data_IF_498883827168
#
_entry.id   IF_498883827168
#
_cell.length_a   1.000
_cell.length_b   1.000
_cell.length_c   1.000
_cell.angle_alpha   90.00
_cell.angle_beta   90.00
_cell.angle_gamma   90.00
#
_symmetry.space_group_name_H-M   'P 1'
#
loop_
_entity.id
_entity.type
_entity.pdbx_description
1 polymer ?
#
# COMPACT_ATOMS: atom_id res chain seq x y z
N UNK A 1 26.81 0.68 -62.79
CA UNK A 1 26.35 1.77 -61.56
C UNK A 1 26.46 1.75 -60.82
N UNK A 2 26.87 2.64 -59.80
CA UNK A 2 28.12 3.14 -58.95
C UNK A 2 26.87 3.33 -57.41
N UNK A 3 27.39 2.50 -56.43
CA UNK A 3 26.59 2.67 -55.05
C UNK A 3 27.25 1.97 -53.67
N UNK A 4 28.22 3.60 -53.55
CA UNK A 4 28.76 2.80 -52.23
C UNK A 4 27.67 4.01 -50.94
N UNK A 5 27.31 2.97 -50.10
CA UNK A 5 27.15 3.95 -48.26
C UNK A 5 27.26 2.90 -47.90
N UNK A 6 28.16 2.90 -46.69
CA UNK A 6 28.36 3.57 -45.29
C UNK A 6 28.57 3.23 -44.24
N UNK A 7 29.94 2.45 -43.71
CA UNK A 7 29.69 2.38 -42.45
C UNK A 7 29.73 3.77 -41.23
N UNK A 8 29.04 3.45 -40.23
CA UNK A 8 28.92 4.26 -39.17
C UNK A 8 29.19 3.68 -37.97
N UNK A 9 30.29 3.83 -37.69
CA UNK A 9 30.65 3.12 -36.79
C UNK A 9 30.28 4.12 -35.55
N UNK A 10 29.34 3.29 -34.02
CA UNK A 10 29.01 4.23 -32.87
C UNK A 10 30.37 3.93 -32.04
N UNK A 11 30.78 4.87 -31.67
CA UNK A 11 31.84 5.93 -31.04
C UNK A 11 30.66 5.99 -29.89
N UNK A 12 30.69 4.78 -28.65
CA UNK A 12 30.33 4.92 -27.63
C UNK A 12 30.94 5.84 -27.10
N UNK A 13 30.98 7.53 -26.61
CA UNK A 13 31.09 8.40 -25.72
C UNK A 13 31.08 7.87 -24.44
N UNK A 14 31.87 7.03 -23.86
CA UNK A 14 32.30 7.04 -22.56
C UNK A 14 32.46 8.59 -21.84
N UNK A 15 31.66 9.28 -21.31
CA UNK A 15 32.07 10.85 -20.74
C UNK A 15 32.46 10.21 -19.27
N UNK A 16 33.72 10.34 -19.02
CA UNK A 16 34.31 10.31 -17.73
C UNK A 16 33.86 11.65 -16.67
N UNK A 17 33.04 11.39 -15.97
CA UNK A 17 32.96 12.25 -14.41
C UNK A 17 34.06 12.27 -13.74
N UNK A 18 34.71 13.36 -13.66
CA UNK A 18 35.75 13.71 -12.90
C UNK A 18 35.24 13.60 -11.35
N UNK A 19 35.49 13.15 -10.16
CA UNK A 19 35.47 13.42 -8.76
C UNK A 19 36.04 14.46 -8.63
N UNK A 20 36.25 15.61 -8.30
CA UNK A 20 37.19 16.94 -7.93
C UNK A 20 36.76 16.79 -6.02
N UNK A 21 37.91 16.26 -5.69
CA UNK A 21 37.65 16.78 -4.10
C UNK A 21 37.74 17.88 -3.66
N UNK A 22 36.80 18.53 -3.08
CA UNK A 22 37.35 19.94 -2.66
C UNK A 22 37.04 19.46 -0.72
N UNK A 23 38.58 19.44 -0.57
CA UNK A 23 38.78 19.77 0.92
C UNK A 23 39.36 21.26 1.10
N UNK A 24 37.97 21.95 2.25
CA UNK A 24 38.33 23.56 2.86
C UNK A 24 36.56 23.63 3.86
N UNK A 25 37.16 23.24 4.88
CA UNK A 25 37.61 23.69 5.85
C UNK A 25 37.00 25.17 6.11
N UNK A 26 36.20 25.66 7.20
CA UNK A 26 36.19 26.78 8.32
C UNK A 26 35.11 27.14 8.98
N UNK A 27 36.04 26.74 10.18
CA UNK A 27 34.96 27.68 11.53
C UNK A 27 33.24 27.41 12.18
N UNK A 28 32.96 26.63 13.37
CA UNK A 28 32.61 27.04 14.55
C UNK A 28 32.67 28.58 14.89
N UNK A 29 31.57 28.64 14.61
CA UNK A 29 30.51 30.18 15.77
C UNK A 29 29.43 29.65 17.15
N UNK A 30 30.34 29.15 17.47
CA UNK A 30 29.25 28.51 19.13
C UNK A 30 28.78 29.87 19.62
N UNK A 31 27.75 30.54 19.54
CA UNK A 31 26.68 31.06 19.90
C UNK A 31 26.25 30.94 21.48
N UNK A 32 26.89 31.04 22.67
CA UNK A 32 25.95 30.62 23.57
C UNK A 32 24.67 31.70 24.12
N UNK A 33 23.68 30.81 24.07
CA UNK A 33 22.16 31.26 24.73
C UNK A 33 22.30 30.87 25.47
N UNK A 34 22.44 31.36 27.13
CA UNK A 34 21.73 30.81 28.63
C UNK A 34 20.50 30.94 28.24
N UNK A 35 19.47 30.09 28.68
CA UNK A 35 18.47 30.10 29.55
C UNK A 35 18.16 29.15 30.14
N UNK A 36 18.31 29.89 31.59
CA UNK A 36 17.98 29.28 32.74
C UNK A 36 16.13 28.84 32.97
N UNK A 37 16.27 27.43 34.05
CA UNK A 37 14.78 27.41 34.71
C UNK A 37 13.81 26.89 33.67
N UNK A 38 12.81 25.85 34.05
CA UNK A 38 12.92 25.38 35.71
C UNK A 38 12.96 23.91 35.53
N UNK A 39 12.91 23.31 36.38
CA UNK A 39 13.23 21.72 36.78
C UNK A 39 11.62 21.59 37.03
N UNK A 40 10.65 21.27 36.79
CA UNK A 40 9.70 20.02 38.00
C UNK A 40 10.01 18.48 38.15
N UNK A 41 10.49 18.02 39.14
CA UNK A 41 10.52 16.86 39.55
C UNK A 41 9.70 15.86 40.34
N UNK A 42 8.91 15.24 39.90
CA UNK A 42 7.88 14.48 40.51
C UNK A 42 7.19 13.25 40.12
N UNK A 43 8.44 11.98 40.30
CA UNK A 43 7.93 10.61 40.91
C UNK A 43 7.60 9.89 39.55
N UNK A 44 8.48 8.90 39.45
CA UNK A 44 8.17 7.75 39.36
C UNK A 44 8.54 6.82 40.44
N UNK A 45 8.14 5.03 40.62
CA UNK A 45 7.51 4.72 39.00
C UNK A 45 6.31 3.21 39.87
N UNK A 46 5.89 2.87 38.51
CA UNK A 46 5.10 1.83 38.62
C UNK A 46 5.40 1.27 36.91
N UNK A 47 5.82 0.47 36.88
CA UNK A 47 6.03 -1.10 36.62
C UNK A 47 5.13 -1.92 35.47
N UNK A 48 4.96 -1.46 34.34
CA UNK A 48 4.99 -2.51 33.53
C UNK A 48 5.97 -2.48 32.35
N UNK A 49 6.68 -3.78 32.14
CA UNK A 49 7.60 -3.87 30.60
C UNK A 49 6.68 -4.34 29.48
N UNK A 50 6.11 -3.27 28.72
CA UNK A 50 5.60 -3.11 27.26
C UNK A 50 6.95 -3.55 26.73
N UNK A 51 7.09 -4.06 25.36
CA UNK A 51 7.70 -3.89 24.76
C UNK A 51 7.71 -2.56 23.97
N UNK A 52 8.00 -1.97 23.54
CA UNK A 52 8.40 -0.26 22.86
C UNK A 52 7.79 -1.16 21.41
N UNK A 53 6.51 -0.86 21.00
CA UNK A 53 6.95 -0.84 19.67
C UNK A 53 7.51 0.00 18.90
N UNK A 54 7.77 -0.71 17.99
CA UNK A 54 8.56 0.07 17.24
C UNK A 54 7.83 1.14 16.30
N UNK A 55 8.65 2.20 15.75
CA UNK A 55 7.66 3.42 15.41
C UNK A 55 7.04 2.82 13.87
N UNK A 56 5.49 2.81 13.84
CA UNK A 56 4.83 2.78 12.77
C UNK A 56 4.83 4.32 11.91
N UNK A 57 6.00 3.52 10.92
CA UNK A 57 6.18 4.57 9.49
C UNK A 57 4.69 5.10 9.04
N UNK A 58 4.91 6.30 8.42
CA UNK A 58 4.06 6.87 7.75
C UNK A 58 2.79 6.26 6.91
N UNK A 59 1.57 5.99 7.04
CA UNK A 59 0.86 5.89 5.12
C UNK A 59 1.63 5.87 4.04
N UNK A 60 1.77 4.66 3.58
CA UNK A 60 3.34 5.20 2.42
C UNK A 60 1.85 5.37 1.12
N UNK A 61 2.41 6.58 0.01
CA UNK A 61 1.29 6.17 -0.77
C UNK A 61 1.82 5.18 -2.13
N UNK A 62 0.88 4.69 -3.14
CA UNK A 62 1.58 4.06 -3.95
C UNK A 62 1.35 4.68 -5.08
N UNK A 63 2.01 4.50 -6.18
CA UNK A 63 2.34 4.87 -7.36
C UNK A 63 1.31 6.10 -7.86
N UNK A 64 0.40 5.87 -7.58
CA UNK A 64 -0.67 6.08 -8.20
C UNK A 64 -1.41 7.47 -7.12
N UNK A 65 -0.84 7.42 -6.07
CA UNK A 65 -1.17 8.24 -5.02
C UNK A 65 -2.23 7.94 -4.25
N UNK A 66 -2.18 6.84 -3.80
CA UNK A 66 -3.25 6.08 -2.84
C UNK A 66 -2.47 5.47 -1.87
N UNK A 67 -3.43 6.12 -0.61
CA UNK A 67 -2.99 5.94 0.89
C UNK A 67 -3.04 4.55 1.01
N UNK A 68 -1.79 3.53 1.20
CA UNK A 68 -1.79 2.06 1.73
C UNK A 68 -2.31 2.30 3.47
N UNK A 69 -3.40 1.85 3.12
CA UNK A 69 -3.95 1.60 4.73
C UNK A 69 -3.39 0.52 5.64
N UNK A 70 -2.24 -0.16 4.76
CA UNK A 70 -1.93 -1.77 5.48
C UNK A 70 -0.30 -1.51 5.28
N UNK A 71 0.61 -1.77 5.98
CA UNK A 71 2.07 -2.01 5.91
C UNK A 71 2.02 -3.55 5.65
N UNK A 72 2.49 -4.03 4.79
CA UNK A 72 2.96 -5.34 4.26
C UNK A 72 4.41 -5.38 4.93
N UNK A 73 4.58 -6.28 5.55
CA UNK A 73 6.00 -6.96 6.23
C UNK A 73 6.85 -8.15 6.12
N UNK A 74 5.26 -8.79 5.37
CA UNK A 74 5.64 -10.16 4.79
C UNK A 74 5.88 -10.63 3.16
N UNK A 75 6.39 -11.41 2.95
CA UNK A 75 6.33 -12.06 0.99
C UNK A 75 4.80 -12.73 1.21
N UNK A 76 3.87 -12.29 -0.04
CA UNK A 76 2.43 -12.95 -0.25
C UNK A 76 2.64 -14.65 -0.57
N UNK A 77 3.40 -14.65 -0.57
CA UNK A 77 4.09 -16.55 -1.47
C UNK A 77 3.52 -17.37 0.07
N UNK A 78 4.62 -16.49 1.18
CA UNK A 78 4.71 -17.23 2.14
C UNK A 78 3.42 -16.96 3.10
N UNK A 79 2.81 -15.96 2.98
CA UNK A 79 1.91 -15.95 3.82
C UNK A 79 0.54 -16.43 3.57
N UNK A 80 0.16 -16.53 2.08
CA UNK A 80 -1.55 -16.84 2.28
C UNK A 80 -2.11 -17.91 2.86
N UNK A 81 -3.38 -17.83 3.06
CA UNK A 81 -4.32 -18.78 3.84
C UNK A 81 -4.32 -19.99 3.07
N UNK A 82 -3.84 -21.35 4.00
CA UNK A 82 -4.08 -22.82 3.05
C UNK A 82 -5.93 -22.79 2.13
N UNK A 83 -6.92 -21.79 2.51
CA UNK A 83 -8.23 -21.80 1.90
C UNK A 83 -7.97 -20.81 0.33
N UNK A 84 -6.86 -20.53 0.63
CA UNK A 84 -6.33 -19.83 -0.95
C UNK A 84 -5.60 -20.79 -2.27
N UNK A 85 -6.38 -21.69 -2.02
CA UNK A 85 -6.07 -23.06 -2.38
C UNK A 85 -6.29 -22.86 -4.23
N UNK A 86 -6.74 -22.35 -4.96
CA UNK A 86 -6.84 -22.18 -6.05
C UNK A 86 -6.03 -21.27 -6.69
N UNK A 87 -5.27 -20.91 -7.80
CA UNK A 87 -4.43 -19.71 -8.79
C UNK A 87 -5.11 -18.67 -8.50
N UNK A 88 -6.64 -18.59 -8.85
CA UNK A 88 -8.06 -17.76 -8.82
C UNK A 88 -7.48 -16.94 -7.18
N UNK A 89 -7.91 -17.98 -6.43
CA UNK A 89 -8.37 -17.17 -4.98
C UNK A 89 -6.73 -16.80 -4.67
N UNK A 90 -5.56 -17.65 -4.77
CA UNK A 90 -4.23 -17.16 -4.70
C UNK A 90 -3.97 -15.38 -5.27
N UNK A 91 -4.59 -15.52 -6.22
CA UNK A 91 -4.47 -13.79 -6.67
C UNK A 91 -5.26 -12.89 -6.28
N UNK A 92 -5.97 -13.18 -5.81
CA UNK A 92 -7.59 -12.40 -5.50
C UNK A 92 -7.17 -11.87 -3.89
N UNK A 93 -6.56 -12.73 -3.47
CA UNK A 93 -6.14 -12.69 -1.86
C UNK A 93 -4.74 -11.92 -1.64
N UNK A 94 -3.70 -12.30 -2.67
CA UNK A 94 -2.17 -11.70 -2.89
C UNK A 94 -3.20 -10.04 -2.97
N UNK A 95 -3.92 -9.99 -3.98
CA UNK A 95 -4.45 -8.57 -4.26
C UNK A 95 -4.54 -7.53 -3.32
N UNK A 96 -5.97 -8.38 -2.22
CA UNK A 96 -6.30 -8.08 -1.56
C UNK A 96 -5.27 -7.66 -0.30
N UNK A 97 -4.13 -8.23 -0.42
CA UNK A 97 -2.81 -8.17 0.59
C UNK A 97 -2.10 -7.00 0.36
N UNK A 98 -1.98 -7.08 -0.99
CA UNK A 98 -0.93 -5.69 -1.23
C UNK A 98 -1.47 -4.79 -1.53
N UNK A 99 -3.11 -4.45 -1.64
CA UNK A 99 -3.62 -3.35 -2.25
C UNK A 99 -4.49 -3.07 -1.32
N UNK A 100 -4.70 -2.68 -0.14
CA UNK A 100 -5.50 -2.46 0.93
C UNK A 100 -6.09 -0.83 0.28
N UNK A 101 -5.46 0.11 0.02
CA UNK A 101 -5.52 1.56 -0.68
C UNK A 101 -6.57 1.15 -1.78
N UNK A 102 -6.67 -0.23 -2.54
CA UNK A 102 -7.65 -0.09 -3.82
C UNK A 102 -8.69 -0.57 -3.38
N UNK A 103 -9.25 -1.88 -2.63
CA UNK A 103 -10.03 -2.82 -2.11
C UNK A 103 -10.32 -2.01 -0.75
N UNK A 104 -10.42 -1.49 -0.25
CA UNK A 104 -11.09 -0.61 0.90
C UNK A 104 -11.90 0.34 0.54
N UNK A 105 -11.30 1.03 -0.98
CA UNK A 105 -12.91 2.38 -1.46
C UNK A 105 -14.22 1.10 -2.47
N UNK A 106 -13.60 -0.38 -2.65
CA UNK A 106 -14.79 -0.86 -3.35
C UNK A 106 -15.64 -1.80 -2.87
N UNK A 107 -17.01 -1.67 -3.00
CA UNK A 107 -18.29 -2.04 -2.15
C UNK A 107 -18.09 -3.49 -2.96
N UNK A 108 -19.32 -4.31 -1.97
CA UNK A 108 -19.53 -5.72 -2.73
C UNK A 108 -21.01 -5.56 -2.12
N UNK A 109 -21.97 -6.62 -2.59
CA UNK A 109 -23.42 -6.46 -2.98
C UNK A 109 -23.85 -7.76 -2.39
N UNK A 110 -23.06 -8.54 -1.49
CA UNK A 110 -23.65 -9.48 -1.57
C UNK A 110 -24.60 -9.77 0.48
N UNK A 111 -24.98 -8.13 0.48
CA UNK A 111 -25.07 -8.12 1.99
C UNK A 111 -24.64 -8.24 3.38
N UNK A 112 -22.82 -8.69 3.00
CA UNK A 112 -22.01 -8.97 4.25
C UNK A 112 -22.23 -7.69 5.20
N UNK A 113 -22.75 -6.53 4.43
CA UNK A 113 -22.59 -5.13 5.60
C UNK A 113 -22.72 -5.83 6.96
N UNK A 114 -24.01 -6.38 6.56
CA UNK A 114 -24.71 -6.39 8.34
C UNK A 114 -23.57 -7.08 9.05
N UNK A 115 -22.59 -8.62 8.60
CA UNK A 115 -21.53 -8.75 9.57
C UNK A 115 -20.38 -7.84 9.89
N UNK A 116 -20.54 -6.81 9.59
CA UNK A 116 -19.60 -5.81 9.46
C UNK A 116 -18.43 -5.32 8.76
N UNK A 117 -18.69 -5.66 7.36
CA UNK A 117 -17.85 -5.76 6.60
C UNK A 117 -18.28 -4.34 6.04
N UNK A 118 -17.05 -3.38 5.38
CA UNK A 118 -17.34 -2.08 5.30
C UNK A 118 -16.55 -1.63 3.44
N UNK A 119 -16.03 -2.92 3.13
CA UNK A 119 -15.53 -3.10 1.91
C UNK A 119 -15.15 -4.28 1.47
N UNK A 120 -15.00 -4.35 -0.19
CA UNK A 120 -15.37 -5.52 -1.05
C UNK A 120 -13.57 -6.12 0.23
N UNK A 121 -12.69 -5.24 0.55
CA UNK A 121 -11.49 -5.67 1.36
C UNK A 121 -11.16 -6.49 2.70
N UNK A 122 -12.33 -6.30 2.96
CA UNK A 122 -12.99 -6.89 4.49
C UNK A 122 -13.52 -8.09 3.97
N UNK A 123 -13.90 -8.64 2.46
CA UNK A 123 -14.42 -10.32 2.53
C UNK A 123 -12.65 -10.57 2.60
N UNK A 124 -11.73 -10.57 2.78
CA UNK A 124 -10.47 -11.04 2.56
C UNK A 124 -9.63 -10.89 3.79
N UNK A 125 -9.78 -9.80 4.05
CA UNK A 125 -8.82 -9.69 5.60
C UNK A 125 -9.62 -9.14 6.78
N UNK A 126 -9.89 -9.91 7.75
CA UNK A 126 -10.47 -9.70 8.50
C UNK A 126 -9.52 -8.45 10.10
N UNK A 127 -8.54 -8.54 9.97
CA UNK A 127 -7.66 -7.33 10.45
C UNK A 127 -6.26 -7.37 10.32
N UNK A 128 -5.27 -6.58 11.14
CA UNK A 128 -4.01 -6.72 10.87
C UNK A 128 -3.66 -5.88 12.47
N UNK A 129 -2.88 -6.36 12.65
CA UNK A 129 -2.76 -6.30 14.03
C UNK A 129 -1.37 -5.28 14.52
N UNK A 130 -0.97 -4.39 15.38
CA UNK A 130 0.13 -3.66 15.88
C UNK A 130 0.97 -3.72 15.48
N UNK A 131 1.98 -5.29 15.07
CA UNK A 131 3.02 -5.25 14.14
C UNK A 131 2.76 -5.64 12.85
N UNK A 132 2.01 -5.27 12.08
CA UNK A 132 1.59 -5.45 10.79
C UNK A 132 1.09 -6.98 10.39
N UNK A 133 0.87 -7.97 11.37
CA UNK A 133 0.66 -9.15 10.97
C UNK A 133 -0.91 -9.31 10.49
N UNK A 134 -1.09 -9.39 8.86
CA UNK A 134 -2.32 -9.92 8.67
C UNK A 134 -3.12 -11.28 8.79
N UNK A 135 -4.44 -11.07 9.19
CA UNK A 135 -5.55 -12.00 9.75
C UNK A 135 -6.21 -12.16 8.64
N UNK A 136 -5.90 -12.95 7.46
CA UNK A 136 -6.76 -13.01 6.35
C UNK A 136 -8.47 -14.05 7.09
N UNK A 137 -9.26 -13.29 6.40
CA UNK A 137 -11.09 -13.89 6.38
C UNK A 137 -11.11 -14.39 5.19
N UNK A 138 -11.93 -15.93 5.30
CA UNK A 138 -12.31 -17.43 4.72
C UNK A 138 -13.37 -16.73 3.44
N UNK A 139 -14.03 -15.41 3.90
CA UNK A 139 -15.48 -14.98 3.13
C UNK A 139 -15.75 -15.14 1.99
N UNK A 140 -14.42 -14.48 1.20
CA UNK A 140 -14.54 -14.39 -0.52
C UNK A 140 -14.40 -15.51 -0.89
N UNK A 141 -13.79 -16.90 -0.46
CA UNK A 141 -13.85 -18.07 -1.02
C UNK A 141 -15.10 -18.42 -0.92
N UNK A 142 -16.27 -17.97 -0.41
CA UNK A 142 -17.26 -18.59 -0.35
C UNK A 142 -18.23 -17.79 -1.06
N UNK A 143 -18.04 -16.78 -1.70
CA UNK A 143 -18.63 -15.42 -2.02
C UNK A 143 -18.58 -14.93 -3.67
N UNK A 144 -19.14 -15.86 -4.61
CA UNK A 144 -18.53 -15.56 -5.80
C UNK A 144 -18.48 -13.69 -6.67
N UNK A 145 -19.49 -13.38 -6.30
CA UNK A 145 -19.52 -11.58 -6.35
C UNK A 145 -18.51 -10.78 -5.48
N UNK A 146 -17.68 -11.20 -4.54
CA UNK A 146 -16.82 -10.81 -3.95
C UNK A 146 -15.69 -10.73 -4.82
N UNK A 147 -15.52 -11.85 -4.83
CA UNK A 147 -14.21 -12.71 -6.25
C UNK A 147 -14.34 -11.54 -7.70
N UNK A 148 -15.63 -11.67 -8.21
CA UNK A 148 -16.00 -11.16 -9.20
C UNK A 148 -15.79 -9.86 -9.32
N UNK A 149 -16.16 -9.08 -8.42
CA UNK A 149 -15.80 -7.32 -8.05
C UNK A 149 -14.17 -7.21 -7.89
N UNK A 150 -13.63 -8.25 -7.01
CA UNK A 150 -12.02 -8.21 -7.34
C UNK A 150 -11.24 -8.74 -8.57
N UNK A 151 -12.18 -9.50 -9.20
CA UNK A 151 -11.20 -9.79 -10.82
C UNK A 151 -11.07 -8.61 -11.51
N UNK A 152 -12.79 -8.03 -11.57
CA UNK A 152 -12.97 -6.67 -12.37
C UNK A 152 -12.01 -5.29 -11.85
N UNK A 153 -11.73 -5.08 -10.64
CA UNK A 153 -10.74 -4.53 -9.67
C UNK A 153 -9.52 -4.35 -10.32
N UNK A 154 -8.95 -5.62 -10.28
CA UNK A 154 -7.95 -6.05 -10.68
C UNK A 154 -7.55 -5.56 -12.14
N UNK A 155 -8.38 -6.02 -13.05
CA UNK A 155 -8.26 -5.86 -14.32
C UNK A 155 -8.19 -4.34 -14.62
N UNK A 156 -8.97 -3.06 -13.79
CA UNK A 156 -9.06 -1.55 -14.34
C UNK A 156 -7.86 -1.40 -13.23
N UNK A 157 -7.50 -1.40 -12.40
CA UNK A 157 -6.46 -1.07 -11.70
C UNK A 157 -5.37 -1.59 -12.39
N UNK A 158 -5.16 -2.18 -13.01
CA UNK A 158 -3.51 -2.98 -13.76
C UNK A 158 -3.62 -2.09 -15.33
N UNK A 159 -4.70 -1.67 -15.22
CA UNK A 159 -4.79 -0.52 -16.58
C UNK A 159 -4.05 0.55 -16.85
N UNK A 160 -4.15 1.27 -15.26
CA UNK A 160 -4.33 2.41 -14.47
C UNK A 160 -5.43 3.22 -14.37
N UNK A 161 -6.03 2.91 -14.69
CA UNK A 161 -7.74 3.21 -14.15
C UNK A 161 -7.59 4.24 -12.39
N UNK A 162 -7.79 5.73 -13.13
CA UNK A 162 -8.21 6.22 -11.27
C UNK A 162 -9.03 5.40 -10.80
N UNK A 163 -8.82 5.75 -9.32
CA UNK A 163 -9.96 4.58 -8.06
C UNK A 163 -11.62 5.61 -8.72
N UNK A 164 -11.80 6.64 -8.58
CA UNK A 164 -12.80 6.68 -9.11
C UNK A 164 -13.67 6.38 -10.21
N UNK A 165 -13.00 5.72 -11.34
CA UNK A 165 -13.81 5.09 -12.02
C UNK A 165 -13.51 3.88 -12.11
N UNK A 166 -12.93 2.94 -11.60
CA UNK A 166 -13.12 2.20 -11.01
C UNK A 166 -14.18 1.77 -10.19
N UNK A 167 -14.56 2.53 -8.88
CA UNK A 167 -15.66 2.76 -8.08
C UNK A 167 -16.63 2.99 -8.51
N UNK A 168 -16.65 3.51 -9.77
CA UNK A 168 -18.42 3.71 -11.13
C UNK A 168 -18.34 2.60 -11.80
N UNK A 169 -17.33 1.90 -11.94
CA UNK A 169 -17.65 0.76 -13.10
C UNK A 169 -18.32 -0.19 -12.05
N UNK A 170 -17.54 -0.66 -11.12
CA UNK A 170 -18.37 -1.28 -9.72
C UNK A 170 -19.30 -1.23 -9.19
N UNK A 171 -19.92 0.37 -9.13
CA UNK A 171 -21.33 0.12 -8.68
C UNK A 171 -22.51 0.35 -9.89
N UNK A 172 -22.29 0.74 -11.10
CA UNK A 172 -22.86 0.12 -12.23
C UNK A 172 -22.83 -1.11 -12.60
N UNK A 173 -21.63 -2.04 -12.35
CA UNK A 173 -21.77 -3.36 -12.95
C UNK A 173 -22.41 -4.33 -11.69
N UNK A 174 -21.99 -4.22 -10.68
CA UNK A 174 -22.90 -4.66 -9.11
C UNK A 174 -23.93 -3.68 -8.47
N UNK A 175 -24.76 -3.59 -9.25
CA UNK A 175 -26.07 -2.69 -8.32
C UNK A 175 -26.26 -3.53 -7.08
N UNK A 176 -27.22 -2.96 -6.27
CA UNK A 176 -27.60 -3.57 -5.11
C UNK A 176 -27.20 -2.48 -3.84
N UNK A 177 -27.77 -3.38 -2.50
CA UNK A 177 -27.00 -3.06 -1.31
C UNK A 177 -26.24 -3.71 -1.23
N UNK A 178 -25.34 -1.48 -1.48
CA UNK A 178 -23.52 -2.07 -1.06
C UNK A 178 -23.17 -2.01 0.64
N UNK A 179 -22.46 -2.44 0.66
CA UNK A 179 -21.16 -2.51 1.97
C UNK A 179 -21.38 -0.88 2.17
N UNK A 180 -20.94 -0.31 3.74
CA UNK A 180 -20.95 1.26 3.48
C UNK A 180 -19.52 1.60 3.16
N UNK A 181 -19.10 1.55 2.22
CA UNK A 181 -17.89 1.81 1.67
C UNK A 181 -17.60 3.22 1.51
N UNK A 182 -16.61 3.80 1.77
CA UNK A 182 -16.20 5.29 1.51
C UNK A 182 -16.29 4.94 -0.12
N UNK A 183 -16.59 6.71 -0.79
CA UNK A 183 -15.85 6.71 -1.95
C UNK A 183 -14.57 7.57 -2.48
N UNK A 184 -13.85 7.33 -3.67
CA UNK A 184 -12.67 7.88 -3.02
C UNK A 184 -12.78 9.52 -3.84
N UNK A 185 -12.90 10.08 -2.69
CA UNK A 185 -12.81 11.75 -2.86
C UNK A 185 -12.19 12.68 -4.05
N UNK A 186 -12.72 12.78 -5.07
CA UNK A 186 -12.39 14.51 -5.27
C UNK A 186 -10.49 14.28 -5.96
N UNK A 187 -10.25 13.01 -6.93
CA UNK A 187 -9.16 13.19 -7.40
C UNK A 187 -9.43 13.92 -8.79
#
# INVERSE_FOLDING_TARGET
MTGTIGGRDLQMQRSHHSVGTFLAGVLLVMAAGAFTACSDQGGAPVGGSGDAAAPVEPAQANEMGYQVHAQHTADPDTILPSFASTPELARLYTFAYEHPEVLSYMPCTCGCGAMGHNSNWNCYVKGIDANGVVTFDDHAVYCQVCQEITSDVITLWQRGSPLSEIRDTIDATYPGEQTPTEYPAGM
#
